data_IF_769560554123
#
_entry.id   IF_769560554123
#
_cell.length_a   1.000
_cell.length_b   1.000
_cell.length_c   1.000
_cell.angle_alpha   90.00
_cell.angle_beta   90.00
_cell.angle_gamma   90.00
#
_symmetry.space_group_name_H-M   'P 1'
#
loop_
_entity.id
_entity.type
_entity.pdbx_description
1 polymer ?
#
# COMPACT_ATOMS: atom_id res chain seq x y z
N UNK A 1 6.16 10.51 -51.59
CA UNK A 1 6.98 9.02 -52.11
C UNK A 1 8.29 9.66 -51.82
N UNK A 2 9.15 8.89 -50.72
CA UNK A 2 10.44 8.90 -50.07
C UNK A 2 10.14 7.82 -49.22
N UNK A 3 10.26 6.82 -49.09
CA UNK A 3 10.42 5.52 -47.39
C UNK A 3 11.75 5.80 -47.28
N UNK A 4 11.79 6.00 -45.84
CA UNK A 4 13.31 5.41 -45.18
C UNK A 4 12.80 4.27 -43.96
N UNK A 5 12.60 2.56 -44.20
CA UNK A 5 12.46 1.67 -43.53
C UNK A 5 14.11 1.90 -42.90
N UNK A 6 14.23 2.03 -41.93
CA UNK A 6 15.21 1.43 -41.02
C UNK A 6 15.14 0.07 -39.88
N UNK A 7 15.09 -0.95 -40.34
CA UNK A 7 15.08 -2.34 -39.74
C UNK A 7 16.48 -2.71 -39.61
N UNK A 8 17.13 -3.60 -38.49
CA UNK A 8 17.93 -4.34 -38.05
C UNK A 8 18.55 -3.65 -36.71
N UNK A 9 18.99 -4.30 -35.93
CA UNK A 9 18.21 -5.58 -35.18
C UNK A 9 19.44 -5.39 -33.92
N UNK A 10 18.60 -5.73 -32.49
CA UNK A 10 19.26 -5.77 -31.31
C UNK A 10 18.91 -7.46 -30.67
N UNK A 11 19.54 -8.43 -31.85
CA UNK A 11 18.73 -9.72 -31.13
C UNK A 11 20.16 -9.87 -29.86
N UNK A 12 19.42 -11.06 -28.32
CA UNK A 12 19.90 -11.53 -27.88
C UNK A 12 21.63 -11.59 -27.39
N UNK A 13 22.25 -10.78 -26.22
CA UNK A 13 23.06 -11.46 -25.26
C UNK A 13 22.18 -11.89 -24.07
N UNK A 14 21.52 -12.73 -23.84
CA UNK A 14 21.52 -13.27 -22.30
C UNK A 14 22.53 -14.14 -21.96
N UNK A 15 23.72 -13.97 -21.07
CA UNK A 15 24.92 -14.90 -20.41
C UNK A 15 24.59 -14.53 -19.18
N UNK A 16 24.31 -15.83 -18.86
CA UNK A 16 24.03 -15.97 -17.36
C UNK A 16 25.40 -16.51 -16.47
N UNK A 17 25.18 -15.80 -15.64
CA UNK A 17 26.15 -16.19 -14.64
C UNK A 17 25.68 -16.50 -12.98
N UNK A 18 24.94 -17.25 -12.42
CA UNK A 18 25.30 -18.00 -11.47
C UNK A 18 26.00 -18.24 -10.59
N UNK A 19 27.10 -17.83 -10.00
CA UNK A 19 28.26 -18.22 -8.60
C UNK A 19 27.46 -17.98 -7.15
N UNK A 20 27.30 -19.25 -6.99
CA UNK A 20 27.05 -19.99 -5.36
C UNK A 20 28.33 -19.93 -4.78
N UNK A 21 27.54 -20.57 -3.61
CA UNK A 21 29.13 -20.05 -2.63
C UNK A 21 29.57 -19.04 -1.57
N UNK A 22 29.64 -19.20 -0.41
CA UNK A 22 29.63 -20.36 0.62
C UNK A 22 29.46 -19.93 1.96
N UNK A 23 29.15 -21.14 2.64
CA UNK A 23 28.66 -21.04 4.19
C UNK A 23 29.66 -20.40 5.12
N UNK A 24 28.78 -20.03 6.36
CA UNK A 24 29.65 -19.29 6.86
C UNK A 24 30.21 -20.30 8.73
N UNK A 25 30.62 -21.38 8.22
CA UNK A 25 31.18 -22.09 9.79
C UNK A 25 31.18 -21.35 11.01
N UNK A 26 30.94 -21.49 11.85
CA UNK A 26 30.92 -21.01 13.10
C UNK A 26 32.47 -21.33 13.35
N UNK A 27 33.21 -20.24 14.22
CA UNK A 27 34.24 -20.50 14.62
C UNK A 27 34.29 -20.57 16.12
N UNK A 28 34.72 -21.60 17.02
CA UNK A 28 34.66 -21.46 18.21
C UNK A 28 35.30 -20.62 18.93
N UNK A 29 34.75 -20.04 20.15
CA UNK A 29 35.52 -19.13 21.16
C UNK A 29 34.90 -19.73 22.61
N UNK A 30 36.06 -20.45 23.15
CA UNK A 30 36.20 -20.77 24.50
C UNK A 30 36.06 -19.38 25.62
N UNK A 31 35.54 -19.29 26.45
CA UNK A 31 35.62 -19.01 27.73
C UNK A 31 34.88 -19.08 28.71
N UNK A 32 35.59 -19.46 29.71
CA UNK A 32 34.69 -20.28 31.14
C UNK A 32 33.77 -18.94 31.82
N UNK A 33 32.66 -19.93 32.45
CA UNK A 33 32.38 -20.31 33.82
C UNK A 33 30.89 -20.40 34.04
N UNK A 34 30.51 -21.37 35.30
CA UNK A 34 29.50 -21.31 36.11
C UNK A 34 27.94 -21.73 35.81
N UNK A 35 27.70 -23.28 36.02
CA UNK A 35 26.41 -23.26 36.92
C UNK A 35 25.53 -23.81 36.33
N UNK A 36 25.32 -25.15 36.04
CA UNK A 36 24.37 -26.20 36.57
C UNK A 36 23.14 -25.93 36.39
N UNK A 37 22.13 -26.98 36.45
CA UNK A 37 21.47 -28.16 36.68
C UNK A 37 21.69 -29.10 35.24
N UNK A 38 21.88 -30.31 35.10
CA UNK A 38 20.88 -31.32 34.68
C UNK A 38 19.37 -31.53 34.66
N UNK A 39 18.66 -31.75 33.60
CA UNK A 39 16.86 -32.81 33.23
C UNK A 39 17.19 -33.45 31.97
N UNK A 40 17.36 -34.29 32.13
CA UNK A 40 16.96 -35.54 31.05
C UNK A 40 15.71 -35.58 30.42
N UNK A 41 15.63 -35.71 29.06
CA UNK A 41 14.72 -36.16 28.61
C UNK A 41 13.34 -37.25 28.88
N UNK A 42 12.27 -36.92 28.79
CA UNK A 42 11.60 -37.78 27.65
C UNK A 42 10.07 -38.25 27.48
N UNK A 43 9.71 -37.82 26.45
CA UNK A 43 8.61 -37.85 25.61
C UNK A 43 7.47 -38.63 26.34
N UNK A 44 6.26 -38.35 25.98
CA UNK A 44 4.39 -39.05 25.91
C UNK A 44 4.09 -38.19 25.59
N UNK A 45 3.27 -38.32 24.59
CA UNK A 45 2.36 -38.51 22.95
C UNK A 45 0.61 -38.77 23.65
N UNK A 46 -0.66 -37.67 22.99
CA UNK A 46 -1.69 -38.07 23.00
C UNK A 46 -2.59 -38.06 23.92
N UNK A 47 -3.99 -37.97 23.92
CA UNK A 47 -4.71 -37.21 22.77
C UNK A 47 -6.17 -36.89 23.19
N UNK A 48 -6.70 -35.56 21.72
CA UNK A 48 -7.91 -35.77 22.19
C UNK A 48 -8.68 -35.18 22.73
N UNK A 49 -9.77 -34.54 22.57
CA UNK A 49 -10.86 -33.63 22.24
C UNK A 49 -11.59 -32.43 21.26
N UNK A 50 -12.53 -32.54 20.28
CA UNK A 50 -12.93 -31.89 19.80
C UNK A 50 -13.53 -30.76 20.64
N UNK A 51 -14.07 -29.62 20.81
CA UNK A 51 -15.96 -29.25 20.71
C UNK A 51 -15.43 -27.68 20.18
N UNK A 52 -16.61 -27.86 18.88
CA UNK A 52 -16.91 -26.57 18.30
C UNK A 52 -17.76 -25.90 18.84
N UNK A 53 -17.73 -24.26 18.55
CA UNK A 53 -19.32 -23.73 18.80
C UNK A 53 -19.37 -22.38 18.21
N UNK A 54 -20.27 -22.73 17.42
CA UNK A 54 -20.65 -21.25 16.61
C UNK A 54 -21.39 -20.50 17.54
N UNK A 55 -21.84 -19.13 17.09
CA UNK A 55 -23.35 -19.04 16.74
C UNK A 55 -23.29 -18.38 15.70
N UNK A 56 -24.36 -18.69 15.09
CA UNK A 56 -25.51 -17.98 13.92
C UNK A 56 -26.03 -17.26 14.34
N UNK A 57 -26.14 -16.04 13.49
CA UNK A 57 -26.86 -14.67 13.65
C UNK A 57 -27.38 -14.22 12.23
N UNK A 58 -27.89 -14.88 11.50
CA UNK A 58 -28.25 -14.45 10.32
C UNK A 58 -30.01 -13.59 10.31
N UNK A 59 -29.48 -12.27 10.32
CA UNK A 59 -30.73 -11.03 10.12
C UNK A 59 -30.21 -9.97 9.58
N UNK A 60 -30.83 -9.70 8.28
CA UNK A 60 -31.45 -8.42 7.51
C UNK A 60 -30.25 -7.69 7.48
N UNK A 61 -30.09 -7.77 6.08
CA UNK A 61 -29.74 -6.60 5.10
C UNK A 61 -30.84 -5.74 5.17
N UNK A 62 -30.80 -4.54 5.99
CA UNK A 62 -31.55 -2.89 5.76
C UNK A 62 -30.73 -2.53 4.78
N UNK A 63 -30.94 -2.54 3.64
CA UNK A 63 -30.95 -1.69 2.45
C UNK A 63 -31.88 -0.27 2.75
N UNK A 64 -31.82 1.40 2.12
CA UNK A 64 -32.18 2.24 2.19
C UNK A 64 -31.56 3.20 3.79
N UNK A 65 -30.57 3.56 3.48
CA UNK A 65 -30.73 5.00 3.93
C UNK A 65 -30.01 5.69 1.86
N UNK A 66 -30.65 5.85 1.45
CA UNK A 66 -30.34 6.96 0.25
C UNK A 66 -30.85 8.16 0.73
N UNK A 67 -29.41 8.64 1.94
CA UNK A 67 -28.85 9.64 2.30
C UNK A 67 -28.57 10.84 0.77
N UNK A 68 -29.81 11.67 0.47
CA UNK A 68 -28.98 12.83 -0.34
C UNK A 68 -27.95 13.64 0.69
N UNK A 69 -26.48 13.11 -0.67
CA UNK A 69 -25.79 14.15 0.06
C UNK A 69 -26.09 15.41 0.06
N UNK A 70 -26.57 16.14 0.85
CA UNK A 70 -26.93 17.55 0.49
C UNK A 70 -25.64 18.43 -0.05
N UNK A 71 -25.96 18.92 -1.38
CA UNK A 71 -24.62 19.69 -1.87
C UNK A 71 -24.69 21.13 -0.51
N UNK A 72 -24.06 20.76 0.63
CA UNK A 72 -23.36 21.58 1.73
C UNK A 72 -22.21 22.15 0.52
N UNK A 73 -22.24 23.29 0.36
CA UNK A 73 -21.80 24.13 -0.80
C UNK A 73 -20.33 23.74 -0.36
N UNK A 74 -19.68 22.68 -1.01
CA UNK A 74 -18.30 23.00 -1.43
C UNK A 74 -17.63 24.02 -1.86
N UNK A 75 -17.06 24.95 -0.97
CA UNK A 75 -16.79 26.77 -1.29
C UNK A 75 -16.06 26.40 -2.44
N UNK A 76 -16.42 27.05 -3.46
CA UNK A 76 -15.44 27.31 -5.13
C UNK A 76 -14.20 27.46 -5.33
N UNK A 77 -13.46 26.55 -4.18
CA UNK A 77 -11.79 27.08 -3.82
C UNK A 77 -11.71 25.09 -3.52
N UNK A 78 -11.99 24.38 -3.30
CA UNK A 78 -11.98 23.00 -2.85
C UNK A 78 -11.52 22.04 -3.74
N UNK A 79 -10.54 21.59 -3.76
CA UNK A 79 -9.94 20.54 -5.18
C UNK A 79 -11.16 19.09 -4.90
N UNK A 80 -11.98 18.73 -5.45
CA UNK A 80 -12.97 17.54 -5.51
C UNK A 80 -12.08 16.50 -6.18
N UNK A 81 -12.90 15.22 -4.99
CA UNK A 81 -12.41 14.33 -5.45
C UNK A 81 -13.62 13.01 -6.01
N UNK A 82 -13.23 12.23 -6.63
CA UNK A 82 -14.16 11.50 -7.00
C UNK A 82 -13.77 9.97 -7.29
N UNK A 83 -14.40 8.88 -6.87
CA UNK A 83 -14.14 7.47 -7.22
C UNK A 83 -15.33 6.96 -7.69
N UNK A 84 -14.63 6.60 -9.34
CA UNK A 84 -15.82 6.41 -10.37
C UNK A 84 -16.69 8.37 -10.55
N UNK A 85 -17.73 7.70 -10.80
CA UNK A 85 -18.99 8.72 -10.18
C UNK A 85 -19.26 9.26 -8.95
N UNK A 86 -18.87 8.92 -7.88
CA UNK A 86 -19.15 9.72 -6.66
C UNK A 86 -18.22 10.33 -6.32
N UNK A 87 -19.00 11.42 -5.52
CA UNK A 87 -17.83 12.48 -5.16
C UNK A 87 -17.84 11.83 -3.50
N UNK A 88 -16.24 12.12 -2.88
CA UNK A 88 -16.08 11.54 -1.76
C UNK A 88 -15.49 13.49 -1.05
N UNK A 89 -15.98 13.23 0.33
CA UNK A 89 -15.31 14.38 0.90
C UNK A 89 -14.23 14.27 1.10
N UNK A 90 -12.58 14.74 0.88
CA UNK A 90 -11.34 14.64 1.44
C UNK A 90 -10.90 15.86 2.13
N UNK A 91 -10.82 15.69 3.46
CA UNK A 91 -10.03 17.05 3.97
C UNK A 91 -8.31 16.75 3.66
N UNK A 92 -8.08 18.16 2.96
CA UNK A 92 -6.61 17.62 2.25
C UNK A 92 -5.60 18.64 2.70
N UNK A 93 -4.68 18.20 3.02
CA UNK A 93 -3.51 19.00 4.00
C UNK A 93 -2.99 19.91 3.47
N UNK A 94 -2.32 20.67 4.28
CA UNK A 94 -1.81 22.37 3.62
C UNK A 94 -0.38 21.88 3.74
N UNK A 95 -0.05 21.19 2.76
CA UNK A 95 1.59 20.96 2.18
C UNK A 95 2.16 21.20 0.57
N UNK A 96 3.11 21.26 0.35
CA UNK A 96 3.93 21.56 -1.07
C UNK A 96 3.21 20.45 -2.29
N UNK A 97 2.85 18.89 -1.42
CA UNK A 97 2.49 18.02 -2.42
C UNK A 97 0.75 18.36 -2.92
N UNK A 98 0.46 18.72 -2.02
CA UNK A 98 -1.65 18.48 -2.32
C UNK A 98 -1.41 19.79 -2.97
N UNK A 99 -1.04 21.01 -2.74
CA UNK A 99 -0.32 22.07 -3.91
C UNK A 99 -0.27 21.56 -5.06
N UNK A 100 1.13 21.24 -5.22
CA UNK A 100 1.20 20.50 -6.72
C UNK A 100 -0.10 19.53 -7.06
N UNK A 101 -0.70 18.93 -6.56
CA UNK A 101 -1.87 18.19 -7.18
C UNK A 101 -2.88 19.00 -7.85
N UNK A 102 -3.01 20.20 -6.70
CA UNK A 102 -4.37 21.41 -6.92
C UNK A 102 -3.70 21.98 -8.32
N UNK A 103 -2.72 22.37 -8.46
CA UNK A 103 -2.29 22.96 -9.60
C UNK A 103 -2.14 22.24 -11.01
N UNK A 104 -2.49 20.96 -10.57
CA UNK A 104 -2.78 19.84 -11.42
C UNK A 104 -3.67 20.42 -12.27
N UNK A 105 -4.61 20.39 -11.09
CA UNK A 105 -6.39 20.19 -10.88
C UNK A 105 -6.68 21.30 -11.81
N UNK A 106 -5.93 22.20 -11.80
CA UNK A 106 -6.57 23.68 -12.67
C UNK A 106 -6.17 23.27 -14.25
N UNK A 107 -5.42 22.57 -14.72
CA UNK A 107 -5.63 22.14 -15.79
C UNK A 107 -6.32 21.27 -16.54
N UNK A 108 -7.28 20.59 -15.69
CA UNK A 108 -8.21 19.43 -15.91
C UNK A 108 -8.10 18.49 -14.72
N UNK A 109 -9.47 17.41 -15.17
CA UNK A 109 -9.38 16.15 -14.39
C UNK A 109 -7.79 15.37 -14.06
N UNK A 110 -7.59 15.24 -12.89
CA UNK A 110 -6.69 14.41 -12.87
C UNK A 110 -6.65 12.67 -12.58
N UNK A 111 -6.94 12.21 -14.25
CA UNK A 111 -7.40 10.96 -14.03
C UNK A 111 -6.75 9.73 -13.48
N UNK A 112 -6.69 9.06 -12.31
CA UNK A 112 -5.44 8.04 -11.84
C UNK A 112 -6.27 6.61 -11.83
N UNK A 113 -5.44 6.08 -12.93
CA UNK A 113 -6.29 4.71 -12.67
C UNK A 113 -5.77 3.73 -11.66
N UNK A 114 -6.56 3.63 -10.77
CA UNK A 114 -6.32 2.55 -9.13
C UNK A 114 -6.09 1.28 -9.92
N UNK A 115 -5.47 0.22 -8.50
CA UNK A 115 -5.37 -1.37 -8.62
C UNK A 115 -5.58 -1.55 -7.56
N UNK A 116 -6.34 -2.87 -6.77
CA UNK A 116 -6.27 -3.07 -5.48
C UNK A 116 -4.91 -4.10 -5.05
N UNK A 117 -3.92 -3.70 -4.26
CA UNK A 117 -3.28 -4.22 -3.57
C UNK A 117 -3.49 -5.13 -2.41
N UNK A 118 -2.81 -5.86 -2.02
CA UNK A 118 -2.87 -6.44 -0.56
C UNK A 118 -4.41 -6.75 -0.30
N UNK A 119 -5.72 -5.93 -0.48
CA UNK A 119 -6.62 -6.54 -0.11
C UNK A 119 -7.13 -5.38 0.47
N UNK A 120 -6.11 -4.33 1.03
CA UNK A 120 -6.15 -3.60 1.80
C UNK A 120 -5.68 -1.66 1.38
N UNK A 121 -5.21 -1.82 0.01
CA UNK A 121 -5.00 -0.70 -0.61
C UNK A 121 -5.32 -0.75 -2.02
N UNK A 122 -5.41 1.06 -2.46
CA UNK A 122 -5.65 1.13 -3.94
C UNK A 122 -4.30 1.98 -4.41
N UNK A 123 -3.45 1.38 -5.29
CA UNK A 123 -2.64 2.26 -5.53
C UNK A 123 -2.78 2.23 -7.58
N UNK A 124 -2.24 4.14 -7.62
CA UNK A 124 -1.95 4.20 -8.84
C UNK A 124 -0.97 5.44 -9.19
N UNK A 125 -0.25 5.37 -10.05
CA UNK A 125 0.81 6.28 -10.63
C UNK A 125 -0.20 7.40 -11.17
N UNK A 126 0.50 9.05 -10.75
CA UNK A 126 -0.38 10.31 -10.99
C UNK A 126 0.40 10.87 -12.70
N UNK A 127 1.31 9.52 -12.92
CA UNK A 127 1.97 10.17 -14.33
C UNK A 127 3.76 11.68 -14.28
N UNK A 128 3.42 11.91 -12.91
CA UNK A 128 4.52 12.26 -12.63
C UNK A 128 5.40 12.50 -11.30
N UNK A 129 6.23 13.06 -11.17
CA UNK A 129 6.92 13.96 -9.74
C UNK A 129 6.23 14.75 -8.94
N UNK A 130 5.54 14.69 -7.78
CA UNK A 130 5.85 15.56 -6.93
C UNK A 130 6.24 16.15 -6.22
N UNK A 131 6.21 16.68 -5.02
CA UNK A 131 6.94 17.36 -4.10
C UNK A 131 6.62 16.18 -2.85
N UNK A 132 7.51 16.08 -1.83
CA UNK A 132 7.66 15.02 -1.00
C UNK A 132 7.79 15.86 0.69
N UNK A 133 7.14 15.41 1.53
CA UNK A 133 7.72 15.43 2.97
C UNK A 133 7.11 14.33 3.60
N UNK A 134 7.90 12.95 3.33
CA UNK A 134 7.89 11.89 3.84
C UNK A 134 7.93 11.98 4.97
N UNK A 135 6.52 11.27 6.17
CA UNK A 135 7.19 10.84 7.61
C UNK A 135 6.76 9.75 7.95
N UNK A 136 7.05 9.17 8.57
CA UNK A 136 6.49 7.45 9.37
C UNK A 136 5.27 7.88 9.34
N UNK A 137 4.51 7.22 8.88
CA UNK A 137 2.56 7.17 9.20
C UNK A 137 2.42 6.09 9.23
N UNK A 138 1.34 5.25 10.23
CA UNK A 138 0.63 3.83 10.46
C UNK A 138 -0.97 4.64 9.69
N UNK A 139 -1.25 4.22 8.79
CA UNK A 139 -2.39 4.40 7.77
C UNK A 139 -3.89 3.53 8.38
N UNK A 140 -4.61 4.20 8.30
CA UNK A 140 -6.12 3.80 8.49
C UNK A 140 -7.03 4.18 7.34
N UNK A 141 -8.32 3.19 7.16
CA UNK A 141 -9.19 3.22 6.38
C UNK A 141 -9.62 4.70 6.15
N UNK A 142 -9.75 5.54 4.78
CA UNK A 142 -9.53 6.87 4.37
C UNK A 142 -8.87 7.19 4.29
N UNK A 143 -7.66 6.79 4.69
CA UNK A 143 -6.22 8.16 4.25
C UNK A 143 -5.82 7.69 2.96
N UNK A 144 -5.43 9.06 2.22
CA UNK A 144 -4.78 9.27 1.10
C UNK A 144 -3.14 10.05 1.54
N UNK A 145 -2.56 9.40 0.43
CA UNK A 145 -0.88 9.33 0.68
C UNK A 145 -0.43 9.55 -0.64
N UNK A 146 0.64 10.39 -0.64
CA UNK A 146 2.04 10.21 -1.89
C UNK A 146 2.52 9.55 -1.53
N UNK A 147 2.86 8.32 -2.66
CA UNK A 147 4.15 7.13 -2.32
C UNK A 147 5.00 7.30 -3.29
N UNK A 148 6.42 7.25 -2.88
CA UNK A 148 7.24 7.57 -3.58
C UNK A 148 7.42 8.38 -4.22
N UNK A 149 6.63 9.33 -4.32
CA UNK A 149 6.59 11.15 -5.04
C UNK A 149 5.59 11.02 -6.39
N UNK A 150 5.56 10.03 -6.87
CA UNK A 150 4.89 9.57 -8.03
C UNK A 150 3.37 8.28 -8.13
N UNK A 151 3.23 8.20 -6.84
CA UNK A 151 1.75 7.33 -6.67
C UNK A 151 1.12 7.77 -5.87
N UNK A 152 -0.40 7.63 -6.09
CA UNK A 152 -1.67 8.45 -4.84
C UNK A 152 -2.05 6.53 -4.20
N UNK A 153 -2.03 6.59 -3.05
CA UNK A 153 -2.33 5.22 -2.46
C UNK A 153 -3.49 6.24 -1.42
N UNK A 154 -4.94 5.16 -1.75
CA UNK A 154 -5.83 5.31 -0.65
C UNK A 154 -5.97 3.82 -0.07
N UNK A 155 -5.98 4.32 1.03
CA UNK A 155 -6.55 3.34 1.99
C UNK A 155 -7.45 2.62 2.60
N UNK A 156 -7.29 1.64 3.06
CA UNK A 156 -9.21 0.87 3.08
C UNK A 156 -8.21 -0.05 4.65
N UNK A 157 -7.13 -0.45 4.96
CA UNK A 157 -6.67 -0.85 6.27
C UNK A 157 -5.67 -0.15 6.61
N UNK A 158 -4.52 -0.51 7.76
CA UNK A 158 -3.46 -0.11 8.21
C UNK A 158 -2.09 -0.62 7.25
N UNK A 159 -1.44 0.55 7.44
CA UNK A 159 0.07 -0.40 6.78
C UNK A 159 1.09 1.40 7.58
N UNK A 160 2.25 0.62 7.60
CA UNK A 160 3.00 1.50 7.85
C UNK A 160 4.49 1.62 7.27
N UNK A 161 5.07 2.75 6.80
CA UNK A 161 5.80 3.08 6.18
C UNK A 161 5.82 5.04 6.18
N UNK A 162 6.81 5.40 5.49
CA UNK A 162 7.25 6.62 5.09
C UNK A 162 6.75 7.17 3.72
N UNK A 163 5.23 8.44 4.56
CA UNK A 163 4.65 8.75 3.17
C UNK A 163 4.39 10.02 3.16
N UNK A 164 3.87 10.65 2.01
CA UNK A 164 3.58 12.34 2.58
C UNK A 164 2.03 12.01 2.60
N UNK A 165 1.45 12.28 3.79
CA UNK A 165 -0.32 12.83 3.69
C UNK A 165 -0.91 13.22 2.52
N UNK A 166 -1.78 12.97 2.38
CA UNK A 166 -2.36 14.16 1.52
C UNK A 166 -3.62 14.51 2.25
N UNK A 167 -4.91 13.46 2.75
CA UNK A 167 -5.76 13.39 3.23
C UNK A 167 -6.04 12.46 4.15
#
# INVERSE_FOLDING_TARGET
MKMKIILIAFCMTIMFCMSACSGNTINSGDNQNAVTEISTSENVEIESSEENDEPEGDAMYHTEDNGTVDDEAIGDSTMIMTIGDTKVNVDWEDNRAVEALRDMAKDGDVTIKMTMYGGFEQVGSIGQSLPRDDKQTTTSSGDIVLYSGNQIVVFYGSNSWSYTRLG
#
